data_IF_544156178296
#
_entry.id   IF_544156178296
#
_cell.length_a   1.000
_cell.length_b   1.000
_cell.length_c   1.000
_cell.angle_alpha   90.00
_cell.angle_beta   90.00
_cell.angle_gamma   90.00
#
_symmetry.space_group_name_H-M   'P 1'
#
loop_
_entity.id
_entity.type
_entity.pdbx_description
1 polymer ?
#
# COMPACT_ATOMS: atom_id res chain seq x y z
N UNK A 1 12.51 -14.91 15.74
CA UNK A 1 11.85 -15.40 14.94
C UNK A 1 13.19 -16.33 14.19
N UNK A 2 12.98 -17.11 13.86
CA UNK A 2 13.83 -17.97 13.18
C UNK A 2 13.31 -18.04 11.34
N UNK A 3 14.19 -17.00 10.08
CA UNK A 3 13.30 -17.00 8.87
C UNK A 3 13.05 -17.88 8.06
N UNK A 4 13.41 -19.41 8.35
CA UNK A 4 12.84 -20.87 7.87
C UNK A 4 11.31 -20.74 8.23
N UNK A 5 11.03 -20.56 9.49
CA UNK A 5 9.68 -20.45 10.12
C UNK A 5 8.59 -19.24 9.55
N UNK A 6 9.33 -18.08 9.24
CA UNK A 6 8.54 -17.35 8.48
C UNK A 6 7.60 -17.41 7.54
N UNK A 7 8.15 -18.15 6.45
CA UNK A 7 8.07 -18.49 5.35
C UNK A 7 7.03 -19.81 5.15
N UNK A 8 6.68 -20.42 6.18
CA UNK A 8 5.57 -20.88 6.50
C UNK A 8 4.16 -20.80 6.79
N UNK A 9 4.61 -19.29 7.22
CA UNK A 9 3.20 -19.08 7.49
C UNK A 9 2.87 -17.39 6.68
N UNK A 10 3.88 -17.82 6.10
CA UNK A 10 3.26 -16.56 5.19
C UNK A 10 2.38 -17.02 3.73
N UNK A 11 1.73 -15.91 3.05
CA UNK A 11 1.05 -16.52 2.42
C UNK A 11 1.73 -16.75 0.88
N UNK A 12 1.07 -17.35 0.26
CA UNK A 12 2.14 -17.51 -0.93
C UNK A 12 2.37 -16.28 -1.80
N UNK A 13 1.07 -15.41 -1.88
CA UNK A 13 0.97 -14.50 -2.37
C UNK A 13 2.18 -13.39 -2.01
N UNK A 14 2.42 -12.76 -1.35
CA UNK A 14 3.16 -12.17 -0.07
C UNK A 14 5.05 -12.48 -0.97
N UNK A 15 5.18 -14.05 -1.05
CA UNK A 15 6.70 -14.25 -1.45
C UNK A 15 7.00 -14.04 -2.84
N UNK A 16 5.76 -13.56 -3.80
CA UNK A 16 5.79 -13.08 -4.99
C UNK A 16 5.72 -11.73 -5.22
N UNK A 17 5.22 -10.77 -4.45
CA UNK A 17 5.13 -9.64 -4.18
C UNK A 17 5.95 -8.69 -3.83
N UNK A 18 6.51 -9.55 -2.13
CA UNK A 18 7.42 -8.11 -1.58
C UNK A 18 8.81 -8.88 -1.68
N UNK A 19 9.73 -7.83 -1.21
CA UNK A 19 11.16 -8.31 -0.97
C UNK A 19 11.60 -9.25 0.32
N UNK A 20 11.92 -10.40 0.24
CA UNK A 20 11.96 -11.24 1.72
C UNK A 20 12.68 -10.02 2.84
N UNK A 21 13.63 -9.10 2.59
CA UNK A 21 14.10 -8.10 3.50
C UNK A 21 12.99 -7.75 4.14
N UNK A 22 11.76 -7.25 2.98
CA UNK A 22 11.37 -6.34 3.71
C UNK A 22 9.80 -7.10 4.64
N UNK A 23 9.60 -8.14 3.95
CA UNK A 23 8.51 -9.75 5.12
C UNK A 23 9.54 -9.72 6.46
N UNK A 24 10.71 -10.38 6.50
CA UNK A 24 11.51 -10.45 7.47
C UNK A 24 11.24 -9.00 8.66
N UNK A 25 11.42 -7.26 8.05
CA UNK A 25 11.42 -6.37 8.84
C UNK A 25 9.71 -6.05 9.18
N UNK A 26 8.97 -6.58 8.54
CA UNK A 26 8.02 -6.30 9.05
C UNK A 26 7.18 -7.25 10.11
N UNK A 27 7.73 -8.64 9.94
CA UNK A 27 7.48 -9.79 10.63
C UNK A 27 8.24 -9.40 11.63
N UNK A 28 9.50 -8.60 12.53
CA UNK A 28 9.81 -8.33 13.39
C UNK A 28 9.06 -7.02 13.87
N UNK A 29 8.51 -6.42 13.09
CA UNK A 29 7.46 -5.51 13.78
C UNK A 29 6.32 -6.16 14.03
N UNK A 30 5.71 -6.75 13.56
CA UNK A 30 4.69 -7.46 14.02
C UNK A 30 4.80 -8.33 15.25
N UNK A 31 5.88 -9.04 15.25
CA UNK A 31 6.59 -9.82 16.87
C UNK A 31 6.20 -8.62 17.78
N UNK A 32 7.07 -7.64 17.86
CA UNK A 32 7.07 -6.73 18.49
C UNK A 32 5.47 -6.30 19.57
N UNK A 33 4.92 -5.31 17.97
CA UNK A 33 3.60 -5.23 18.62
C UNK A 33 2.49 -6.69 19.28
N UNK A 34 2.95 -7.73 18.81
CA UNK A 34 2.48 -9.15 19.94
C UNK A 34 3.16 -9.13 21.10
N UNK A 35 4.08 -8.61 21.68
CA UNK A 35 4.62 -8.53 22.81
C UNK A 35 3.76 -8.55 24.23
N UNK A 36 3.94 -9.79 24.69
CA UNK A 36 3.14 -10.35 26.47
C UNK A 36 3.03 -8.98 26.90
N UNK A 37 3.96 -7.98 27.06
CA UNK A 37 4.01 -6.94 27.93
C UNK A 37 3.18 -5.64 27.48
N UNK A 38 2.24 -4.89 27.62
CA UNK A 38 2.20 -3.64 26.80
C UNK A 38 2.96 -2.95 27.17
N UNK A 39 4.21 -2.73 28.07
CA UNK A 39 5.28 -2.01 27.67
C UNK A 39 6.47 -2.29 26.83
N UNK A 40 6.52 -2.99 26.05
CA UNK A 40 7.58 -3.90 25.64
C UNK A 40 7.15 -3.87 23.94
N UNK A 41 5.41 -3.19 23.98
CA UNK A 41 5.29 -2.83 22.24
C UNK A 41 5.04 -1.56 22.51
N UNK A 42 5.63 -1.48 20.51
CA UNK A 42 6.00 0.15 20.24
C UNK A 42 4.70 0.84 20.38
N UNK A 43 4.80 2.36 20.14
CA UNK A 43 3.94 2.81 20.34
C UNK A 43 3.32 3.12 18.77
N UNK A 44 2.02 3.84 18.29
CA UNK A 44 1.47 3.32 16.76
C UNK A 44 2.47 4.93 16.05
N UNK A 45 3.15 5.68 16.87
CA UNK A 45 4.44 6.42 16.10
C UNK A 45 5.50 6.09 15.77
N UNK A 46 6.04 5.18 16.45
CA UNK A 46 7.02 4.50 15.93
C UNK A 46 6.97 2.98 15.05
N UNK A 47 5.39 2.57 15.23
CA UNK A 47 5.04 1.44 14.52
C UNK A 47 4.84 2.35 12.56
N UNK A 48 4.48 3.37 12.67
CA UNK A 48 4.39 4.37 11.71
C UNK A 48 5.83 4.65 10.84
N UNK A 49 6.53 5.02 11.96
CA UNK A 49 7.85 5.76 11.33
C UNK A 49 8.89 3.89 10.62
N UNK A 50 8.79 2.96 11.49
CA UNK A 50 9.09 1.84 10.70
C UNK A 50 8.88 1.14 9.30
N UNK A 51 7.14 1.33 9.12
CA UNK A 51 6.16 1.35 7.86
C UNK A 51 6.65 2.51 6.81
N UNK A 52 7.15 3.82 7.03
CA UNK A 52 7.24 4.86 6.31
C UNK A 52 8.73 4.32 5.68
N UNK A 53 9.51 4.12 6.40
CA UNK A 53 10.97 3.91 6.09
C UNK A 53 10.88 2.52 5.58
N UNK A 54 10.32 1.54 5.41
CA UNK A 54 10.28 0.23 4.31
C UNK A 54 9.61 0.90 3.59
N UNK A 55 8.51 1.64 3.18
CA UNK A 55 7.88 1.83 2.11
C UNK A 55 8.71 2.89 1.39
N UNK A 56 9.51 3.47 1.87
CA UNK A 56 10.38 4.59 1.47
C UNK A 56 11.55 3.77 0.69
N UNK A 57 12.09 2.83 0.96
CA UNK A 57 13.22 2.18 0.51
C UNK A 57 12.63 1.38 -0.79
N UNK A 58 11.39 1.50 -0.99
CA UNK A 58 11.15 0.81 -2.47
C UNK A 58 10.50 1.36 -3.42
N UNK A 59 10.55 2.87 -3.29
CA UNK A 59 10.03 3.88 -4.00
C UNK A 59 8.54 3.65 -4.60
N UNK A 60 7.76 3.31 -3.76
CA UNK A 60 5.99 3.11 -3.14
C UNK A 60 5.85 4.87 -2.97
N UNK A 61 5.02 5.57 -4.32
CA UNK A 61 4.55 6.96 -3.93
C UNK A 61 3.53 6.43 -2.14
N UNK A 62 3.68 7.78 -1.40
CA UNK A 62 3.07 7.78 -0.42
C UNK A 62 1.92 8.12 -0.72
N UNK A 63 0.88 7.48 -0.21
CA UNK A 63 -0.73 7.98 -0.03
C UNK A 63 -0.64 8.82 0.75
N UNK A 64 -1.31 10.30 0.55
CA UNK A 64 -1.48 11.79 1.49
C UNK A 64 -1.93 10.34 2.81
N UNK A 65 -1.12 11.10 3.99
CA UNK A 65 -1.83 10.91 4.94
C UNK A 65 -2.46 11.89 5.82
N UNK A 66 -3.80 11.98 5.32
CA UNK A 66 -4.77 12.86 5.56
C UNK A 66 -4.95 12.13 7.27
N UNK A 67 -4.05 12.84 8.01
CA UNK A 67 -4.17 13.61 9.50
C UNK A 67 -5.25 14.02 9.93
N UNK A 68 -6.82 13.37 9.87
CA UNK A 68 -7.87 13.76 10.82
C UNK A 68 -8.45 13.12 12.12
N UNK A 69 -7.71 14.11 12.91
CA UNK A 69 -8.29 14.34 13.92
C UNK A 69 -9.37 15.33 13.76
N UNK A 70 -10.67 15.20 13.90
CA UNK A 70 -11.49 15.78 14.11
C UNK A 70 -12.35 16.50 12.56
N UNK A 71 -13.58 16.49 12.96
CA UNK A 71 -14.56 17.18 12.14
C UNK A 71 -15.43 16.32 11.01
N UNK A 72 -16.45 15.92 10.74
CA UNK A 72 -17.41 16.05 9.87
C UNK A 72 -17.77 17.27 9.32
N UNK A 73 -16.76 17.61 7.87
CA UNK A 73 -17.69 18.88 7.05
C UNK A 73 -17.38 18.28 5.72
N UNK A 74 -18.38 18.41 5.00
CA UNK A 74 -18.63 18.87 3.64
C UNK A 74 -17.39 18.28 2.51
N UNK A 75 -18.15 17.74 1.57
CA UNK A 75 -16.94 17.61 0.20
C UNK A 75 -17.27 18.81 -0.69
N UNK A 76 -16.05 19.72 -0.59
CA UNK A 76 -15.77 21.27 -1.17
C UNK A 76 -14.87 20.59 -2.38
N UNK A 77 -15.30 20.81 -3.26
CA UNK A 77 -14.92 20.57 -4.90
C UNK A 77 -13.53 20.76 -4.88
N UNK A 78 -12.73 19.81 -5.67
CA UNK A 78 -11.16 19.59 -5.88
C UNK A 78 -11.58 19.51 -7.72
N UNK A 79 -11.34 20.54 -7.48
CA UNK A 79 -10.77 21.42 -9.49
C UNK A 79 -9.87 20.31 -9.97
N UNK A 80 -10.29 19.72 -10.81
CA UNK A 80 -9.94 18.66 -11.58
C UNK A 80 -8.95 19.71 -12.69
N UNK A 81 -7.49 19.80 -12.52
CA UNK A 81 -7.25 20.38 -13.73
C UNK A 81 -6.35 18.90 -14.40
N UNK A 82 -7.17 19.15 -15.39
CA UNK A 82 -7.22 18.29 -16.71
C UNK A 82 -5.89 17.83 -16.42
N UNK A 83 -5.96 15.97 -16.07
CA UNK A 83 -5.33 14.78 -16.66
C UNK A 83 -5.41 14.34 -17.75
N UNK A 84 -4.35 14.22 -18.64
CA UNK A 84 -4.55 13.57 -20.26
C UNK A 84 -4.72 12.08 -20.38
N UNK A 85 -6.11 11.93 -20.56
CA UNK A 85 -6.97 10.53 -20.82
C UNK A 85 -5.55 9.73 -21.58
N UNK A 86 -4.32 9.99 -22.07
CA UNK A 86 -3.62 9.20 -23.27
C UNK A 86 -2.75 8.37 -22.21
N UNK A 87 -2.01 9.35 -20.95
CA UNK A 87 -1.50 8.16 -20.51
C UNK A 87 -1.64 6.98 -19.59
N UNK A 88 -3.53 6.87 -19.81
CA UNK A 88 -3.73 5.92 -18.67
C UNK A 88 -3.86 4.43 -19.79
N UNK A 89 -3.62 4.69 -21.00
CA UNK A 89 -3.99 3.60 -22.02
C UNK A 89 -2.43 2.69 -21.76
N UNK A 90 -1.79 2.99 -21.67
CA UNK A 90 -0.44 2.10 -21.42
C UNK A 90 -1.00 1.08 -19.87
N UNK A 91 -1.38 1.62 -19.32
CA UNK A 91 -1.10 1.33 -17.87
C UNK A 91 -2.36 -0.09 -17.67
N UNK A 92 -3.52 0.51 -18.31
CA UNK A 92 -4.56 -0.64 -18.36
C UNK A 92 -4.09 -1.73 -19.29
N UNK A 93 -3.61 -1.99 -19.99
CA UNK A 93 -3.04 -3.01 -20.80
C UNK A 93 -2.29 -3.78 -20.15
N UNK A 94 -0.97 -3.34 -18.99
CA UNK A 94 -0.69 -4.04 -18.21
C UNK A 94 -1.85 -5.38 -17.23
N UNK A 95 -2.87 -4.65 -16.81
CA UNK A 95 -3.92 -5.48 -15.62
C UNK A 95 -4.49 -6.50 -17.28
N UNK A 96 -4.44 -6.36 -18.47
CA UNK A 96 -5.03 -7.31 -19.19
C UNK A 96 -6.86 -6.98 -19.78
N UNK A 97 -7.09 -5.93 -19.10
CA UNK A 97 -8.43 -5.50 -19.78
C UNK A 97 -8.78 -4.56 -20.99
N UNK A 98 -9.05 -5.68 -21.61
CA UNK A 98 -9.40 -5.54 -22.85
C UNK A 98 -10.86 -3.97 -22.75
N UNK A 99 -10.86 -3.29 -22.91
CA UNK A 99 -11.36 -1.59 -23.34
C UNK A 99 -12.67 -2.38 -24.27
N UNK A 100 -14.06 -2.98 -24.51
CA UNK A 100 -14.63 -2.98 -25.68
C UNK A 100 -14.84 -1.71 -26.58
N UNK A 101 -14.05 -1.69 -27.40
CA UNK A 101 -14.59 -0.72 -28.75
C UNK A 101 -16.08 -0.96 -29.47
N UNK A 102 -16.80 -0.39 -28.60
CA UNK A 102 -18.14 -0.50 -29.70
C UNK A 102 -18.76 0.66 -30.35
N UNK A 103 -18.10 0.65 -31.48
CA UNK A 103 -18.21 1.50 -32.33
C UNK A 103 -19.51 2.46 -32.54
N UNK A 104 -18.82 3.59 -32.96
CA UNK A 104 -20.11 4.72 -33.46
C UNK A 104 -20.64 3.69 -34.64
N UNK A 105 -21.87 4.14 -34.50
CA UNK A 105 -23.12 4.11 -36.11
C UNK A 105 -24.33 5.03 -35.60
N UNK A 106 -23.39 6.07 -36.45
CA UNK A 106 -24.27 7.53 -36.71
C UNK A 106 -25.55 7.19 -37.22
N UNK A 107 -26.95 7.49 -37.16
CA UNK A 107 -27.50 7.85 -38.21
C UNK A 107 -28.36 9.05 -37.39
#
# INVERSE_FOLDING_TARGET
MEANRLFHILDNRMTKEAALKELVEVAKLAKRCLGFTGRERPTMKEVAAVLEDLRSSHGHPSLPQNSLAGDIAEPSSRSLHNANVQESFSLVASFGIETGSSREDGN
#
